data_IF_616593765150
#
_entry.id   IF_616593765150
#
_cell.length_a   1.000
_cell.length_b   1.000
_cell.length_c   1.000
_cell.angle_alpha   90.00
_cell.angle_beta   90.00
_cell.angle_gamma   90.00
#
_symmetry.space_group_name_H-M   'P 1'
#
loop_
_entity.id
_entity.type
_entity.pdbx_description
1 polymer ?
#
# COMPACT_ATOMS: atom_id res chain seq x y z
N UNK A 1 -47.59 -4.80 15.67
CA UNK A 1 -48.11 -4.65 13.97
C UNK A 1 -46.65 -4.03 13.82
N UNK A 2 -45.63 -5.22 13.14
CA UNK A 2 -44.20 -4.75 12.75
C UNK A 2 -44.17 -3.62 11.29
N UNK A 3 -44.10 -2.02 11.33
CA UNK A 3 -44.21 -1.75 9.79
C UNK A 3 -42.63 -1.28 9.46
N UNK A 4 -42.50 -2.95 8.74
CA UNK A 4 -41.54 -3.04 8.05
C UNK A 4 -41.58 -2.05 7.00
N UNK A 5 -40.25 -1.02 7.36
CA UNK A 5 -39.55 0.09 6.71
C UNK A 5 -39.72 -0.19 5.15
N UNK A 6 -40.09 -0.49 4.09
CA UNK A 6 -40.05 -0.69 2.68
C UNK A 6 -38.95 0.69 2.56
N UNK A 7 -37.41 -0.69 2.42
CA UNK A 7 -36.13 0.02 2.30
C UNK A 7 -36.45 0.71 0.73
N UNK A 8 -36.43 1.89 0.49
CA UNK A 8 -36.42 3.10 -0.28
C UNK A 8 -35.41 2.61 -1.95
N UNK A 9 -35.75 2.62 -3.02
CA UNK A 9 -34.94 2.36 -4.13
C UNK A 9 -33.36 3.19 -4.09
N UNK A 10 -33.62 4.30 -3.07
CA UNK A 10 -32.20 5.14 -3.04
C UNK A 10 -31.85 4.46 -1.70
N UNK A 11 -31.86 3.43 -0.40
CA UNK A 11 -30.94 2.93 0.01
C UNK A 11 -30.73 1.83 -0.14
N UNK A 12 -31.67 0.96 -1.35
CA UNK A 12 -30.29 -0.17 -2.24
C UNK A 12 -29.68 0.79 -3.36
N UNK A 13 -29.78 1.72 -3.42
CA UNK A 13 -28.36 2.45 -4.76
C UNK A 13 -27.52 3.15 -3.50
N UNK A 14 -27.79 3.45 -2.63
CA UNK A 14 -26.47 3.93 -1.58
C UNK A 14 -25.53 2.42 -1.26
N UNK A 15 -26.41 1.54 -1.38
CA UNK A 15 -25.83 0.01 -0.56
C UNK A 15 -25.08 -0.60 -1.22
N UNK A 16 -25.36 -0.25 -2.78
CA UNK A 16 -24.45 -1.01 -3.88
C UNK A 16 -23.25 -0.43 -3.80
N UNK A 17 -22.78 0.73 -3.01
CA UNK A 17 -21.86 1.37 -3.91
C UNK A 17 -21.27 2.25 -4.51
N UNK A 18 -22.26 1.82 -5.67
CA UNK A 18 -22.05 2.73 -6.96
C UNK A 18 -21.98 3.95 -6.56
N UNK A 19 -22.92 5.00 -5.85
CA UNK A 19 -22.68 6.60 -5.50
C UNK A 19 -21.17 6.38 -4.80
N UNK A 20 -20.74 6.45 -4.28
CA UNK A 20 -19.71 6.23 -3.57
C UNK A 20 -18.19 5.89 -4.66
N UNK A 21 -18.49 5.26 -5.54
CA UNK A 21 -17.53 4.93 -6.54
C UNK A 21 -17.65 6.16 -7.51
N UNK A 22 -18.76 6.62 -7.93
CA UNK A 22 -18.68 7.64 -9.15
C UNK A 22 -18.47 8.88 -8.34
N UNK A 23 -18.69 9.17 -6.78
CA UNK A 23 -17.92 10.55 -6.01
C UNK A 23 -15.94 10.62 -6.19
N UNK A 24 -15.63 9.45 -6.01
CA UNK A 24 -14.10 9.51 -5.87
C UNK A 24 -14.17 9.31 -7.17
N UNK A 25 -14.45 8.52 -8.40
CA UNK A 25 -13.89 8.96 -9.72
C UNK A 25 -13.79 10.27 -10.42
N UNK A 26 -15.19 11.08 -9.90
CA UNK A 26 -15.13 13.04 -10.39
C UNK A 26 -13.86 13.37 -9.46
N UNK A 27 -13.43 12.94 -7.81
CA UNK A 27 -12.37 13.44 -7.54
C UNK A 27 -10.91 13.33 -8.31
N UNK A 28 -10.94 11.83 -8.74
CA UNK A 28 -9.89 11.48 -9.61
C UNK A 28 -9.20 12.42 -10.62
N UNK A 29 -10.53 12.32 -11.58
CA UNK A 29 -10.60 13.23 -12.68
C UNK A 29 -10.62 14.37 -12.86
N UNK A 30 -10.69 15.12 -11.76
CA UNK A 30 -10.18 16.48 -11.24
C UNK A 30 -8.52 16.59 -11.12
N UNK A 31 -8.00 15.74 -10.27
CA UNK A 31 -6.13 15.49 -10.60
C UNK A 31 -5.81 15.18 -11.70
N UNK A 32 -6.96 15.14 -13.14
CA UNK A 32 -6.00 14.33 -14.07
C UNK A 32 -5.81 12.71 -14.17
N UNK A 33 -6.34 12.09 -13.06
CA UNK A 33 -5.85 10.18 -13.33
C UNK A 33 -6.80 10.33 -14.56
N UNK A 34 -5.87 8.85 -15.20
CA UNK A 34 -6.65 7.64 -16.08
C UNK A 34 -7.29 6.84 -15.52
N UNK A 35 -8.52 7.45 -15.34
CA UNK A 35 -9.48 5.88 -14.61
C UNK A 35 -10.10 5.22 -15.42
N UNK A 36 -10.26 4.03 -14.81
CA UNK A 36 -10.84 2.87 -15.30
C UNK A 36 -11.81 2.49 -14.37
N UNK A 37 -13.34 2.09 -14.74
CA UNK A 37 -14.12 1.43 -13.55
C UNK A 37 -14.39 -0.16 -13.46
N UNK A 38 -14.33 -1.10 -12.46
CA UNK A 38 -13.75 -2.03 -12.27
C UNK A 38 -12.41 -2.52 -13.11
N UNK A 39 -11.37 -3.02 -12.05
CA UNK A 39 -10.34 -3.71 -12.65
C UNK A 39 -10.35 -5.26 -12.34
N UNK A 40 -10.59 -6.53 -13.49
CA UNK A 40 -11.10 -7.74 -13.31
C UNK A 40 -9.94 -8.65 -12.97
N UNK A 41 -9.77 -9.41 -12.15
CA UNK A 41 -8.85 -11.06 -12.25
C UNK A 41 -9.54 -12.26 -11.97
N UNK A 42 -8.67 -13.21 -12.12
CA UNK A 42 -9.03 -14.34 -12.16
C UNK A 42 -8.47 -15.51 -10.69
N UNK A 43 -9.11 -15.68 -9.94
CA UNK A 43 -8.60 -16.57 -9.05
C UNK A 43 -9.59 -18.08 -8.79
N UNK A 44 -9.01 -19.12 -8.31
CA UNK A 44 -9.69 -20.13 -7.45
C UNK A 44 -10.33 -19.93 -6.26
N UNK A 45 -11.57 -19.94 -6.62
CA UNK A 45 -12.73 -19.92 -4.78
C UNK A 45 -12.14 -20.89 -4.21
N UNK A 46 -12.39 -21.06 -2.64
CA UNK A 46 -12.62 -21.82 -2.00
C UNK A 46 -12.52 -23.35 -2.09
N UNK A 47 -13.40 -23.62 -2.96
CA UNK A 47 -13.91 -25.01 -3.97
C UNK A 47 -13.26 -25.31 -5.47
N UNK A 48 -12.10 -24.57 -5.31
CA UNK A 48 -10.82 -24.42 -6.18
C UNK A 48 -11.28 -24.49 -7.86
N UNK A 49 -12.63 -23.75 -7.80
CA UNK A 49 -12.89 -23.07 -9.14
C UNK A 49 -12.85 -21.83 -9.83
N UNK A 50 -12.11 -21.57 -10.76
CA UNK A 50 -12.15 -20.55 -11.34
C UNK A 50 -12.88 -19.50 -11.29
N UNK A 51 -13.09 -18.24 -10.34
CA UNK A 51 -13.96 -17.36 -10.53
C UNK A 51 -13.12 -16.03 -10.87
N UNK A 52 -14.35 -14.41 -11.21
CA UNK A 52 -13.89 -13.78 -11.64
C UNK A 52 -13.77 -13.23 -9.90
N UNK A 53 -12.99 -12.28 -9.73
CA UNK A 53 -13.48 -11.27 -8.57
C UNK A 53 -12.54 -9.92 -9.25
N UNK A 54 -13.26 -8.61 -8.73
CA UNK A 54 -12.72 -7.13 -8.71
C UNK A 54 -12.28 -6.10 -7.47
N UNK A 55 -11.95 -5.05 -8.05
CA UNK A 55 -11.32 -4.19 -7.66
C UNK A 55 -12.25 -2.70 -7.89
N UNK A 56 -12.77 -1.65 -7.29
CA UNK A 56 -13.99 -0.88 -8.29
C UNK A 56 -13.28 0.46 -8.81
N UNK A 57 -12.35 0.43 -8.51
CA UNK A 57 -11.83 1.87 -9.47
C UNK A 57 -9.93 1.72 -9.73
N UNK A 58 -9.62 1.38 -10.95
CA UNK A 58 -8.27 1.59 -11.35
C UNK A 58 -7.57 2.50 -11.91
N UNK A 59 -7.08 3.73 -10.94
CA UNK A 59 -6.40 4.96 -11.54
C UNK A 59 -5.24 5.26 -11.66
N UNK A 60 -4.65 6.15 -12.63
CA UNK A 60 -3.04 6.41 -12.88
C UNK A 60 -3.21 7.63 -12.90
N UNK A 61 -2.26 8.10 -12.13
CA UNK A 61 -1.89 9.52 -11.38
C UNK A 61 -0.31 9.31 -11.66
N UNK A 62 0.16 10.21 -12.81
CA UNK A 62 1.30 10.28 -13.59
C UNK A 62 1.90 11.39 -13.33
N UNK A 63 3.12 11.75 -12.45
CA UNK A 63 3.99 12.62 -12.24
C UNK A 63 5.07 12.67 -12.90
N UNK A 64 5.93 13.18 -13.49
CA UNK A 64 7.08 12.89 -14.47
C UNK A 64 7.30 11.54 -14.65
N UNK A 65 8.22 10.73 -14.56
CA UNK A 65 8.64 9.01 -14.91
C UNK A 65 7.96 8.52 -13.92
N UNK A 66 7.26 8.72 -12.89
CA UNK A 66 6.52 7.97 -12.14
C UNK A 66 4.89 7.86 -12.21
N UNK A 67 4.46 6.51 -12.19
CA UNK A 67 2.98 6.14 -12.66
C UNK A 67 2.53 5.42 -11.31
N UNK A 68 1.69 6.29 -10.77
CA UNK A 68 0.88 5.88 -9.58
C UNK A 68 -0.32 5.49 -9.80
N UNK A 69 0.06 4.23 -9.63
CA UNK A 69 -1.68 3.32 -9.89
C UNK A 69 -2.29 2.80 -8.45
N UNK A 70 -2.88 3.78 -8.51
CA UNK A 70 -4.64 3.72 -7.49
C UNK A 70 -4.97 2.64 -7.16
N UNK A 71 -5.19 1.74 -6.96
CA UNK A 71 -6.02 0.61 -7.17
C UNK A 71 -6.75 0.66 -5.49
N UNK A 72 -8.37 1.56 -6.18
CA UNK A 72 -9.27 1.32 -5.38
C UNK A 72 -10.66 0.65 -5.06
N UNK A 73 -10.93 -0.12 -3.58
CA UNK A 73 -11.90 -0.56 -3.67
C UNK A 73 -12.63 0.39 -2.67
N UNK A 74 -13.77 0.48 -2.91
CA UNK A 74 -15.21 1.54 -1.86
C UNK A 74 -15.98 0.62 -1.72
N UNK A 75 -16.09 0.92 -0.21
CA UNK A 75 -17.26 0.57 0.97
C UNK A 75 -17.97 1.39 1.61
N UNK A 76 -19.43 1.75 0.75
CA UNK A 76 -20.30 2.55 1.17
C UNK A 76 -20.60 1.51 2.50
N UNK A 77 -20.84 2.70 4.03
CA UNK A 77 -21.61 2.46 4.97
C UNK A 77 -21.90 3.41 5.73
N UNK A 78 -23.36 2.95 6.09
CA UNK A 78 -24.43 3.83 6.88
C UNK A 78 -23.78 4.56 7.91
N UNK A 79 -24.00 5.91 8.46
CA UNK A 79 -23.12 6.72 8.78
C UNK A 79 -23.01 6.13 10.90
N UNK A 80 -23.55 5.58 11.46
CA UNK A 80 -24.27 4.39 12.79
C UNK A 80 -22.44 2.92 12.27
N UNK A 81 -22.00 2.98 11.47
CA UNK A 81 -20.95 2.07 10.99
C UNK A 81 -19.84 2.40 11.44
N UNK A 82 -19.11 2.24 12.14
CA UNK A 82 -17.72 2.82 12.41
C UNK A 82 -16.59 1.48 12.10
N UNK A 83 -15.28 1.39 11.82
CA UNK A 83 -14.17 0.65 11.77
C UNK A 83 -13.19 1.12 12.77
N UNK A 84 -12.95 -0.46 13.45
CA UNK A 84 -12.41 0.09 15.22
C UNK A 84 -11.03 -0.74 14.48
N UNK A 85 -9.56 -0.19 14.83
CA UNK A 85 -8.36 -0.43 14.10
C UNK A 85 -7.46 -0.45 15.69
N UNK A 86 -6.68 -1.93 15.62
CA UNK A 86 -5.65 -1.83 16.88
C UNK A 86 -4.55 -1.07 16.23
N UNK A 87 -3.76 -0.41 16.88
CA UNK A 87 -2.19 0.00 16.61
C UNK A 87 -0.89 -0.61 16.94
N UNK A 88 -0.51 -0.36 15.60
CA UNK A 88 0.34 -0.94 14.86
C UNK A 88 1.92 0.34 15.03
N UNK A 89 2.86 -0.31 15.09
CA UNK A 89 4.32 1.44 14.93
C UNK A 89 4.94 0.85 13.18
N UNK A 90 5.52 2.29 12.70
CA UNK A 90 6.54 2.03 12.11
C UNK A 90 7.77 1.82 12.12
N UNK A 91 8.89 1.03 11.25
CA UNK A 91 9.98 0.31 12.08
C UNK A 91 10.08 -0.26 13.12
N UNK A 92 9.48 -1.11 13.04
CA UNK A 92 9.04 -2.33 13.71
C UNK A 92 9.95 -3.37 13.03
N UNK A 93 10.29 -4.20 13.87
CA UNK A 93 11.16 -5.38 13.23
C UNK A 93 10.39 -6.55 12.09
N UNK A 94 9.30 -5.64 11.44
CA UNK A 94 8.34 -6.14 10.42
C UNK A 94 8.58 -5.12 9.26
N UNK A 95 9.48 -4.25 9.32
CA UNK A 95 10.33 -3.41 8.59
C UNK A 95 9.37 -2.71 7.53
N UNK A 96 7.96 -2.27 8.64
CA UNK A 96 6.86 -1.04 7.56
C UNK A 96 7.41 0.42 7.75
N UNK A 97 7.64 0.99 6.66
CA UNK A 97 8.28 1.56 6.56
C UNK A 97 6.81 3.24 5.81
N UNK A 98 7.14 4.55 6.68
CA UNK A 98 6.10 5.52 6.18
C UNK A 98 5.45 4.93 4.83
N UNK A 99 6.63 4.65 3.85
CA UNK A 99 5.95 5.07 2.32
C UNK A 99 5.31 3.95 2.26
N UNK A 100 5.51 2.72 2.90
CA UNK A 100 5.66 1.70 2.67
C UNK A 100 4.05 1.25 1.48
N UNK A 101 3.08 1.77 1.97
CA UNK A 101 1.73 1.64 1.08
C UNK A 101 1.86 2.25 -0.30
N UNK A 102 3.04 3.08 -0.50
CA UNK A 102 3.66 2.79 -1.69
C UNK A 102 4.08 1.38 -2.82
N UNK A 103 3.77 0.79 -2.98
CA UNK A 103 4.58 -0.72 -3.51
C UNK A 103 5.48 -0.09 -5.24
N UNK A 104 6.54 0.38 -4.82
CA UNK A 104 7.29 0.64 -5.97
C UNK A 104 8.03 -0.79 -6.64
N UNK A 105 7.75 -0.67 -8.08
CA UNK A 105 8.24 -1.53 -8.71
C UNK A 105 9.20 -1.16 -9.76
N UNK A 106 10.79 -1.00 -9.57
CA UNK A 106 11.57 -0.54 -10.27
C UNK A 106 12.89 -1.70 -10.58
N UNK A 107 12.62 -3.28 -10.36
CA UNK A 107 13.60 -3.86 -10.63
C UNK A 107 14.02 -4.27 -12.13
N UNK A 108 13.32 -3.55 -12.99
CA UNK A 108 13.76 -3.80 -14.69
C UNK A 108 13.95 -2.63 -14.92
N UNK A 109 13.74 -1.20 -14.26
CA UNK A 109 14.30 0.03 -14.79
C UNK A 109 15.70 0.33 -15.67
N UNK A 110 16.12 0.73 -16.48
CA UNK A 110 17.41 0.98 -16.72
C UNK A 110 18.27 1.95 -16.12
N UNK A 111 17.69 3.32 -15.54
CA UNK A 111 18.40 4.16 -14.72
C UNK A 111 17.32 4.26 -13.47
N UNK A 112 18.28 3.00 -12.08
CA UNK A 112 17.42 2.83 -11.14
C UNK A 112 17.70 3.57 -10.68
N UNK A 113 17.27 5.12 -10.02
CA UNK A 113 17.18 6.51 -9.17
C UNK A 113 17.51 5.33 -7.67
N UNK A 114 18.33 5.78 -6.60
CA UNK A 114 18.15 5.75 -5.50
C UNK A 114 16.98 5.73 -4.66
N UNK A 115 15.99 5.31 -3.84
CA UNK A 115 14.87 5.48 -3.30
C UNK A 115 15.54 6.40 -2.42
N UNK A 116 14.70 7.49 -2.11
CA UNK A 116 14.41 8.86 -1.21
C UNK A 116 13.71 7.96 -0.30
N UNK A 117 14.34 8.02 0.97
CA UNK A 117 13.86 7.34 2.50
C UNK A 117 12.62 8.50 3.08
N UNK A 118 11.21 8.70 2.18
CA UNK A 118 10.70 9.72 2.95
C UNK A 118 10.15 9.73 4.61
N UNK A 119 10.53 10.75 4.79
CA UNK A 119 10.48 10.17 6.89
C UNK A 119 9.45 10.45 7.39
N UNK A 120 8.61 11.14 6.24
CA UNK A 120 7.19 11.42 7.25
C UNK A 120 5.57 10.53 6.89
N UNK A 121 5.01 9.95 7.74
CA UNK A 121 4.32 8.74 7.52
C UNK A 121 2.66 9.33 6.86
N UNK A 122 2.28 8.78 6.08
CA UNK A 122 0.81 9.80 5.79
C UNK A 122 -0.18 9.52 6.88
N UNK A 123 -0.35 8.38 7.39
CA UNK A 123 -1.39 8.37 8.08
C UNK A 123 -0.38 7.02 9.73
N UNK A 124 -1.15 7.13 10.43
CA UNK A 124 -0.76 5.97 11.41
C UNK A 124 -0.97 5.05 11.15
N UNK A 125 0.05 3.98 11.83
CA UNK A 125 -0.11 2.48 11.26
C UNK A 125 -1.26 1.66 12.09
N UNK A 126 -1.72 0.59 11.34
CA UNK A 126 -2.59 -0.13 12.56
C UNK A 126 -2.30 -1.67 11.84
N UNK A 127 -2.76 -2.83 12.88
CA UNK A 127 -2.68 -3.95 12.40
C UNK A 127 -3.94 -4.61 11.88
N UNK A 128 -4.65 -4.41 12.66
CA UNK A 128 -6.03 -5.26 11.81
C UNK A 128 -7.43 -4.34 12.95
N UNK A 129 -8.32 -4.27 11.83
CA UNK A 129 -9.42 -3.65 11.85
C UNK A 129 -11.21 -4.76 12.03
N UNK A 130 -11.94 -4.24 12.73
CA UNK A 130 -13.53 -4.83 12.92
C UNK A 130 -14.12 -3.90 12.24
N UNK A 131 -15.50 -3.94 11.62
CA UNK A 131 -16.65 -3.47 11.77
C UNK A 131 -17.08 -3.34 12.31
N UNK A 132 -18.21 -2.07 13.24
CA UNK A 132 -19.23 -2.59 13.83
C UNK A 132 -20.70 -1.79 13.50
N UNK A 133 -21.46 -2.74 13.60
CA UNK A 133 -22.72 -2.53 13.24
C UNK A 133 -23.62 -2.18 14.09
N UNK A 134 -24.61 -1.85 13.81
CA UNK A 134 -26.00 -1.84 14.42
C UNK A 134 -26.31 -3.02 14.87
N UNK A 135 -26.09 -4.13 14.10
CA UNK A 135 -26.02 -5.31 14.38
C UNK A 135 -25.50 -6.40 14.73
N UNK A 136 -24.00 -5.83 15.38
CA UNK A 136 -23.11 -6.10 16.08
C UNK A 136 -22.09 -6.14 14.95
N UNK A 137 -20.70 -6.76 16.09
CA UNK A 137 -19.36 -6.58 14.58
C UNK A 137 -19.25 -7.46 13.72
N UNK A 138 -19.00 -7.31 12.76
CA UNK A 138 -18.38 -7.51 11.42
C UNK A 138 -16.82 -8.17 11.11
N UNK A 139 -16.21 -9.01 11.55
CA UNK A 139 -15.20 -8.93 11.07
C UNK A 139 -14.48 -9.67 9.78
N UNK A 140 -15.17 -9.67 8.57
CA UNK A 140 -14.90 -10.00 7.72
C UNK A 140 -14.32 -8.63 6.55
N UNK A 141 -15.90 -7.48 6.84
CA UNK A 141 -15.57 -6.63 5.54
C UNK A 141 -14.20 -6.32 5.47
N UNK A 142 -13.39 -5.94 6.35
CA UNK A 142 -12.11 -5.13 6.11
C UNK A 142 -11.25 -6.50 5.51
N UNK A 143 -10.63 -7.75 5.92
CA UNK A 143 -9.95 -8.95 5.73
C UNK A 143 -10.54 -9.03 4.35
N UNK A 144 -11.73 -8.57 3.09
CA UNK A 144 -12.41 -8.82 2.20
C UNK A 144 -11.73 -8.24 1.38
N UNK A 145 -12.07 -6.65 1.38
CA UNK A 145 -11.37 -5.27 1.09
C UNK A 145 -9.89 -5.78 0.84
N UNK A 146 -9.02 -6.00 2.18
CA UNK A 146 -7.62 -6.35 1.83
C UNK A 146 -7.57 -7.41 0.86
N UNK A 147 -7.90 -8.82 0.73
CA UNK A 147 -7.64 -9.81 -0.11
C UNK A 147 -8.52 -9.64 -1.70
N UNK A 148 -9.60 -8.83 -1.72
CA UNK A 148 -9.71 -8.16 -3.36
C UNK A 148 -8.53 -7.44 -3.96
N UNK A 149 -7.60 -6.89 -3.30
CA UNK A 149 -6.47 -5.51 -3.83
C UNK A 149 -5.50 -6.24 -3.70
N UNK A 150 -5.32 -7.31 -2.63
CA UNK A 150 -3.89 -7.81 -2.40
C UNK A 150 -3.82 -9.40 -3.60
N UNK A 151 -4.91 -9.79 -4.40
CA UNK A 151 -4.80 -11.16 -5.23
C UNK A 151 -4.55 -10.09 -6.51
N UNK A 152 -5.10 -9.21 -6.74
CA UNK A 152 -5.33 -8.46 -8.07
C UNK A 152 -4.06 -7.60 -8.06
N UNK A 153 -2.65 -7.52 -7.09
CA UNK A 153 -1.47 -6.81 -7.43
C UNK A 153 -0.58 -7.82 -7.91
N UNK A 154 -0.71 -8.78 -8.02
CA UNK A 154 -0.04 -9.64 -8.74
C UNK A 154 0.26 -9.31 -10.40
N UNK A 155 -1.37 -9.25 -10.69
CA UNK A 155 -1.43 -9.00 -11.92
C UNK A 155 -0.59 -7.59 -12.39
N UNK A 156 -0.75 -6.32 -11.63
CA UNK A 156 -0.10 -5.06 -11.93
C UNK A 156 1.32 -5.44 -11.67
N UNK A 157 1.93 -6.18 -10.70
CA UNK A 157 3.70 -6.47 -10.93
C UNK A 157 3.88 -7.11 -12.09
N UNK A 158 3.56 -7.90 -12.33
CA UNK A 158 3.35 -8.73 -13.90
C UNK A 158 3.51 -7.23 -15.03
N UNK A 159 2.50 -6.70 -14.89
CA UNK A 159 2.29 -5.32 -15.83
C UNK A 159 3.21 -4.63 -16.00
N UNK A 160 4.04 -4.44 -14.90
CA UNK A 160 5.13 -3.43 -14.60
C UNK A 160 6.44 -3.57 -15.14
N UNK A 161 6.73 -5.05 -14.87
CA UNK A 161 7.80 -6.25 -15.50
C UNK A 161 7.68 -6.10 -17.07
N UNK A 162 6.68 -6.32 -17.43
CA UNK A 162 6.49 -6.65 -18.88
C UNK A 162 6.93 -4.77 -19.56
N UNK A 163 6.79 -3.81 -18.65
CA UNK A 163 6.58 -2.84 -19.22
C UNK A 163 8.48 -2.22 -19.05
N UNK A 164 8.25 -2.73 -18.01
CA UNK A 164 9.99 -2.10 -17.84
C UNK A 164 10.96 -2.90 -19.13
N UNK A 165 11.05 -4.19 -18.47
CA UNK A 165 11.88 -5.55 -19.68
C UNK A 165 11.93 -4.84 -20.87
N UNK A 166 11.70 -4.08 -21.49
CA UNK A 166 11.64 -3.68 -22.97
C UNK A 166 10.84 -4.10 -24.04
N UNK A 167 10.18 -5.20 -23.62
CA UNK A 167 9.07 -5.39 -25.15
C UNK A 167 7.99 -4.90 -25.21
N UNK A 168 7.57 -3.73 -24.43
CA UNK A 168 6.82 -2.56 -25.29
C UNK A 168 8.09 -1.89 -26.41
N UNK A 169 7.36 -1.58 -27.07
CA UNK A 169 7.76 -0.26 -28.61
C UNK A 169 8.54 0.94 -27.40
N UNK A 170 7.45 1.45 -26.06
CA UNK A 170 7.89 3.06 -26.29
C UNK A 170 8.99 2.91 -24.78
N UNK A 171 10.36 3.72 -25.39
CA UNK A 171 11.48 3.80 -24.61
C UNK A 171 11.22 4.43 -23.10
N UNK A 172 9.83 4.94 -22.93
CA UNK A 172 9.94 5.89 -21.41
C UNK A 172 9.38 5.09 -20.64
N UNK A 173 9.13 3.65 -20.93
CA UNK A 173 8.56 3.27 -19.88
C UNK A 173 9.62 2.19 -19.32
N UNK A 174 10.78 2.11 -20.24
CA UNK A 174 12.68 1.58 -19.14
C UNK A 174 12.77 2.85 -18.16
N UNK A 175 12.20 3.47 -18.32
CA UNK A 175 13.24 5.02 -17.10
C UNK A 175 11.49 4.83 -16.12
N UNK A 176 10.99 4.39 -16.47
CA UNK A 176 9.12 4.63 -15.68
C UNK A 176 9.20 3.98 -13.90
N UNK A 177 9.04 4.38 -13.38
CA UNK A 177 8.82 3.91 -11.92
C UNK A 177 7.39 3.71 -11.51
N UNK A 178 7.02 2.61 -11.45
CA UNK A 178 5.80 1.84 -11.05
C UNK A 178 5.44 1.83 -9.65
N UNK A 179 4.31 2.77 -9.22
CA UNK A 179 3.92 2.62 -7.53
C UNK A 179 2.90 1.87 -7.95
N UNK A 180 2.55 0.95 -7.30
CA UNK A 180 1.11 0.39 -7.02
C UNK A 180 0.47 0.48 -5.33
N UNK A 181 -0.66 1.33 -5.30
CA UNK A 181 -1.16 2.28 -4.25
C UNK A 181 -2.56 1.25 -3.72
N UNK A 182 -2.55 0.45 -2.97
CA UNK A 182 -4.08 -0.32 -2.85
C UNK A 182 -4.46 0.46 -1.58
N UNK A 183 -5.96 0.97 -1.86
CA UNK A 183 -6.43 1.74 -1.39
C UNK A 183 -8.13 1.65 -1.01
N UNK A 184 -8.63 1.31 0.62
CA UNK A 184 -9.75 1.42 0.78
C UNK A 184 -10.41 2.10 0.89
N UNK A 185 -11.13 2.85 0.65
CA UNK A 185 -12.36 4.42 0.81
C UNK A 185 -13.38 3.77 1.22
N UNK A 186 -13.76 4.07 2.64
CA UNK A 186 -15.29 3.99 2.61
C UNK A 186 -15.44 5.36 4.11
N UNK A 187 -16.79 5.20 3.85
CA UNK A 187 -17.67 6.24 4.38
C UNK A 187 -17.97 6.03 6.14
N UNK A 188 -17.48 5.08 6.73
CA UNK A 188 -17.33 4.53 7.95
C UNK A 188 -16.55 5.58 8.42
N UNK A 189 -16.80 5.88 9.73
CA UNK A 189 -15.92 6.56 10.83
C UNK A 189 -14.90 5.64 10.86
N UNK A 190 -13.49 5.45 10.80
CA UNK A 190 -12.21 5.29 11.02
C UNK A 190 -11.75 5.52 12.73
N UNK A 191 -11.63 4.27 13.67
CA UNK A 191 -10.89 4.97 14.65
C UNK A 191 -10.06 4.08 15.10
N UNK A 192 -8.87 4.36 15.75
CA UNK A 192 -7.25 3.74 16.18
C UNK A 192 -7.79 3.84 17.67
N UNK A 193 -7.56 2.76 18.42
CA UNK A 193 -7.63 2.59 19.62
C UNK A 193 -6.48 2.78 20.22
N UNK A 194 -6.23 3.77 21.29
CA UNK A 194 -5.01 4.16 21.85
C UNK A 194 -4.27 3.57 22.48
N UNK A 195 -2.99 3.65 22.33
CA UNK A 195 -1.94 2.79 22.68
C UNK A 195 -2.15 2.31 24.05
N UNK A 196 -2.76 3.19 25.06
CA UNK A 196 -2.54 2.93 26.75
C UNK A 196 -3.86 3.15 27.29
N UNK A 197 -4.56 2.14 26.13
CA UNK A 197 -6.03 1.43 26.23
C UNK A 197 -6.02 0.21 26.54
N UNK A 198 -6.26 -0.56 28.10
CA UNK A 198 -6.52 -1.62 28.34
C UNK A 198 -7.93 -2.19 28.39
N UNK A 199 -8.80 -3.79 28.39
CA UNK A 199 -9.74 -4.64 28.68
C UNK A 199 -10.39 -3.85 29.32
N UNK A 200 -10.36 -3.25 30.44
CA UNK A 200 -10.95 -2.89 31.48
C UNK A 200 -11.52 -1.07 31.69
N UNK A 201 -10.55 -0.31 30.79
CA UNK A 201 -10.89 1.26 30.31
C UNK A 201 -12.17 0.40 28.98
N UNK A 202 -11.87 -0.33 28.19
CA UNK A 202 -13.13 -0.34 27.29
C UNK A 202 -14.40 -1.05 27.78
N UNK A 203 -14.45 -1.76 28.98
CA UNK A 203 -15.71 -2.18 29.42
C UNK A 203 -16.03 -0.78 30.43
N UNK A 204 -15.18 -0.66 30.99
CA UNK A 204 -16.26 1.00 32.18
C UNK A 204 -16.29 2.42 30.68
N UNK A 205 -16.33 2.17 29.28
CA UNK A 205 -16.15 3.21 28.28
C UNK A 205 -17.33 3.53 27.97
N UNK A 206 -18.27 4.57 27.83
CA UNK A 206 -19.57 4.71 27.45
C UNK A 206 -19.37 5.47 25.63
N UNK A 207 -18.27 5.60 25.50
CA UNK A 207 -18.09 6.15 23.79
C UNK A 207 -16.65 5.57 23.46
N UNK A 208 -17.04 5.01 22.46
CA UNK A 208 -15.59 4.98 21.66
C UNK A 208 -14.31 5.75 21.34
N UNK A 209 -14.98 7.27 21.21
CA UNK A 209 -13.90 8.35 21.44
C UNK A 209 -13.02 8.15 22.87
N UNK A 210 -13.62 7.88 23.89
CA UNK A 210 -12.95 7.59 24.99
C UNK A 210 -11.99 6.71 25.10
N UNK A 211 -11.64 5.75 23.85
CA UNK A 211 -11.13 4.82 24.01
C UNK A 211 -10.15 4.67 22.77
N UNK A 212 -10.49 5.55 21.93
CA UNK A 212 -9.88 5.94 20.86
C UNK A 212 -9.70 6.89 20.04
N UNK A 213 -9.26 6.66 18.40
CA UNK A 213 -8.64 8.17 17.96
C UNK A 213 -9.88 7.91 16.82
N UNK A 214 -10.36 9.33 16.50
CA UNK A 214 -11.04 9.40 15.00
C UNK A 214 -10.41 9.51 14.22
N UNK A 215 -10.12 8.55 12.71
CA UNK A 215 -8.93 9.78 12.00
C UNK A 215 -9.58 9.17 10.86
N UNK A 216 -9.08 10.54 10.31
CA UNK A 216 -9.52 11.07 8.42
C UNK A 216 -8.72 9.82 7.65
N UNK A 217 -7.77 8.99 7.68
CA UNK A 217 -7.34 7.90 7.06
C UNK A 217 -6.31 6.95 8.10
N UNK A 218 -5.94 5.92 7.67
CA UNK A 218 -5.54 4.86 8.53
C UNK A 218 -4.29 4.15 7.77
N UNK A 219 -3.16 3.86 8.07
CA UNK A 219 -2.23 2.77 6.76
C UNK A 219 -2.56 1.27 7.67
N UNK A 220 -3.01 0.36 7.22
CA UNK A 220 -3.38 -1.28 7.61
C UNK A 220 -1.81 -2.47 7.67
N UNK A 221 -1.07 -2.76 8.08
CA UNK A 221 -0.14 -3.55 7.33
C UNK A 221 -0.84 -4.90 7.84
N UNK A 222 -0.44 -5.26 6.05
CA UNK A 222 -1.06 -6.33 5.69
C UNK A 222 0.29 -7.54 5.58
N UNK A 223 0.03 -9.01 6.04
CA UNK A 223 1.05 -9.71 5.76
C UNK A 223 0.58 -10.46 4.83
N UNK A 224 1.25 -10.67 3.62
CA UNK A 224 0.74 -12.13 2.81
C UNK A 224 0.88 -13.20 3.46
N UNK A 225 -0.31 -13.87 3.40
CA UNK A 225 -0.36 -15.71 3.73
C UNK A 225 0.10 -16.80 2.92
N UNK A 226 0.36 -17.72 3.41
CA UNK A 226 1.40 -18.61 2.01
C UNK A 226 0.42 -18.70 0.99
N UNK A 227 -0.86 -18.45 1.31
CA UNK A 227 -1.90 -18.97 -0.59
C UNK A 227 -1.74 -17.91 -1.36
N UNK A 228 -1.82 -16.58 -0.57
CA UNK A 228 -1.29 -15.63 -1.59
C UNK A 228 0.06 -15.29 -2.22
N UNK A 229 0.83 -15.45 -1.09
CA UNK A 229 2.46 -16.00 -1.88
C UNK A 229 2.08 -16.59 -3.04
N UNK A 230 1.65 -18.21 -2.90
CA UNK A 230 1.69 -19.16 -3.75
C UNK A 230 0.77 -18.59 -5.11
N UNK A 231 -0.29 -18.16 -4.95
CA UNK A 231 -0.82 -17.46 -6.55
C UNK A 231 -0.42 -16.53 -7.09
N UNK A 232 0.76 -15.92 -6.11
CA UNK A 232 1.57 -14.85 -6.72
C UNK A 232 2.62 -15.13 -7.44
N UNK A 233 3.03 -16.02 -6.96
CA UNK A 233 4.26 -16.60 -7.31
C UNK A 233 4.05 -17.63 -8.59
N UNK A 234 2.59 -18.29 -8.67
CA UNK A 234 2.50 -18.87 -9.97
C UNK A 234 1.61 -18.32 -11.30
N UNK A 235 1.04 -16.92 -10.81
CA UNK A 235 0.92 -15.93 -11.96
C UNK A 235 2.59 -15.65 -12.35
N UNK A 236 3.43 -15.06 -11.55
CA UNK A 236 4.57 -14.86 -11.70
C UNK A 236 5.18 -15.99 -12.87
N UNK A 237 5.94 -16.71 -12.04
CA UNK A 237 5.82 -18.21 -13.27
C UNK A 237 5.68 -18.09 -14.83
N UNK A 238 4.21 -18.35 -14.67
CA UNK A 238 3.39 -18.43 -16.18
C UNK A 238 3.85 -17.22 -16.98
N UNK A 239 4.22 -16.32 -16.25
CA UNK A 239 4.44 -14.84 -17.16
C UNK A 239 6.31 -14.94 -17.47
N UNK A 240 7.02 -15.64 -16.56
CA UNK A 240 8.28 -15.79 -16.94
C UNK A 240 8.31 -17.18 -18.04
N UNK A 241 7.89 -17.82 -17.88
CA UNK A 241 7.53 -18.68 -18.85
C UNK A 241 7.07 -18.03 -20.52
N UNK A 242 6.24 -16.97 -20.25
CA UNK A 242 5.89 -16.33 -21.42
C UNK A 242 6.57 -15.67 -21.81
N UNK A 243 7.84 -14.82 -21.32
CA UNK A 243 8.49 -13.96 -21.71
C UNK A 243 10.07 -14.75 -22.22
N UNK A 244 9.89 -15.58 -21.73
CA UNK A 244 11.56 -16.09 -22.11
C UNK A 244 12.12 -15.34 -20.41
N UNK A 245 12.81 -16.52 -19.91
CA UNK A 245 13.41 -16.59 -19.02
C UNK A 245 14.83 -15.58 -18.92
N UNK A 246 15.52 -15.96 -20.26
CA UNK A 246 16.73 -15.40 -20.66
C UNK A 246 17.05 -13.62 -21.08
N UNK A 247 15.66 -13.31 -21.57
CA UNK A 247 15.49 -11.70 -21.74
C UNK A 247 15.20 -11.57 -20.36
N UNK A 248 14.50 -12.00 -19.55
CA UNK A 248 13.70 -11.00 -17.86
C UNK A 248 15.43 -10.77 -17.12
N UNK A 249 16.22 -12.23 -17.42
CA UNK A 249 17.28 -12.04 -16.65
C UNK A 249 18.45 -11.15 -17.21
N UNK A 250 18.59 -10.92 -18.57
CA UNK A 250 19.35 -9.68 -19.24
C UNK A 250 18.24 -8.43 -18.74
N UNK A 251 17.41 -8.20 -18.62
CA UNK A 251 16.79 -7.11 -18.04
C UNK A 251 16.80 -6.86 -16.44
N UNK A 252 17.18 -7.36 -15.80
CA UNK A 252 17.20 -7.43 -14.29
C UNK A 252 18.46 -6.07 -13.85
N UNK A 253 17.70 -5.14 -13.38
CA UNK A 253 18.73 -4.70 -12.84
C UNK A 253 18.35 -3.55 -11.22
N UNK A 254 18.75 -4.66 -10.14
CA UNK A 254 18.45 -4.58 -8.93
C UNK A 254 19.34 -5.19 -8.16
N UNK A 255 19.18 -4.97 -6.66
CA UNK A 255 20.32 -5.96 -5.96
C UNK A 255 20.90 -7.25 -5.93
N UNK A 256 20.22 -8.23 -7.15
CA UNK A 256 20.51 -9.05 -6.87
C UNK A 256 20.39 -9.86 -8.36
N UNK A 257 21.46 -10.46 -9.36
CA UNK A 257 21.60 -11.36 -10.01
C UNK A 257 20.27 -12.45 -10.19
N UNK A 258 20.12 -13.01 -9.41
CA UNK A 258 19.10 -14.26 -9.24
C UNK A 258 17.69 -13.75 -9.54
N UNK A 259 17.23 -13.81 -10.82
CA UNK A 259 15.98 -13.42 -11.41
C UNK A 259 14.83 -14.17 -10.43
N UNK A 260 14.98 -15.07 -9.53
CA UNK A 260 14.25 -16.31 -8.98
C UNK A 260 13.94 -16.35 -7.42
N UNK A 261 15.39 -15.23 -7.45
CA UNK A 261 14.85 -14.69 -5.97
C UNK A 261 14.39 -13.12 -5.48
N UNK A 262 14.63 -12.12 -6.91
CA UNK A 262 14.06 -10.80 -6.59
C UNK A 262 12.58 -11.61 -7.49
N UNK A 263 12.05 -12.31 -7.86
CA UNK A 263 10.65 -12.43 -8.12
C UNK A 263 9.84 -13.14 -6.74
N UNK A 264 10.71 -14.16 -6.45
CA UNK A 264 10.30 -14.42 -4.92
C UNK A 264 10.35 -13.29 -3.89
N UNK A 265 11.02 -12.55 -3.92
CA UNK A 265 10.86 -11.53 -3.02
C UNK A 265 10.15 -10.28 -3.55
N UNK A 266 9.48 -9.95 -4.57
CA UNK A 266 8.22 -9.06 -4.97
C UNK A 266 6.61 -10.07 -4.93
N UNK A 267 6.59 -11.45 -4.92
CA UNK A 267 5.85 -11.71 -4.60
C UNK A 267 4.70 -11.94 -3.35
N UNK A 268 6.52 -11.86 -2.33
CA UNK A 268 6.13 -11.71 -0.75
C UNK A 268 6.19 -10.54 -0.34
N UNK A 269 6.92 -10.11 -1.00
CA UNK A 269 7.02 -8.18 0.13
C UNK A 269 6.17 -7.25 -0.45
N UNK A 270 6.20 -7.46 -2.05
CA UNK A 270 5.34 -6.65 -2.69
C UNK A 270 4.09 -6.94 -3.35
N UNK A 271 3.46 -7.42 -2.65
CA UNK A 271 1.99 -8.41 -2.99
C UNK A 271 1.28 -7.62 -1.57
N UNK A 272 0.13 -6.71 -1.55
CA UNK A 272 0.83 -5.31 -0.76
C UNK A 272 0.98 -6.15 0.83
N UNK A 273 2.55 -5.21 1.35
CA UNK A 273 2.78 -5.47 2.54
C UNK A 273 1.83 -4.40 3.34
N UNK A 274 1.25 -3.25 3.08
CA UNK A 274 0.40 -2.51 4.00
C UNK A 274 -0.79 -2.15 2.65
N UNK A 275 -1.48 -1.47 3.13
CA UNK A 275 -3.46 -0.91 2.59
C UNK A 275 -3.57 0.42 3.02
N UNK A 276 -3.44 1.49 2.63
CA UNK A 276 -4.20 2.90 2.63
C UNK A 276 -5.61 2.68 3.13
N UNK A 277 -6.67 3.02 3.87
CA UNK A 277 -7.90 3.16 4.36
C UNK A 277 -7.84 5.36 4.46
N UNK A 278 -9.23 5.22 3.84
CA UNK A 278 -9.36 6.77 3.80
C UNK A 278 -11.17 6.87 3.94
N UNK A 279 -11.14 7.73 5.27
CA UNK A 279 -12.70 8.17 5.19
C UNK A 279 -12.94 9.24 4.64
N UNK A 280 -14.17 8.72 3.66
CA UNK A 280 -14.65 9.76 2.20
C UNK A 280 -15.59 10.43 3.20
N UNK A 281 -15.34 11.78 2.97
CA UNK A 281 -16.77 13.06 3.64
C UNK A 281 -16.22 13.60 2.28
N UNK A 282 -17.60 14.85 1.98
CA UNK A 282 -18.06 15.82 1.26
C UNK A 282 -16.65 16.48 0.86
N UNK A 283 -15.63 16.97 1.50
CA UNK A 283 -15.08 17.65 0.91
C UNK A 283 -13.91 16.83 0.32
N UNK A 284 -13.77 15.64 0.33
CA UNK A 284 -12.66 15.13 -0.22
C UNK A 284 -11.43 15.11 0.85
N UNK A 285 -11.25 15.72 1.96
CA UNK A 285 -10.07 16.13 2.40
C UNK A 285 -8.56 15.29 2.48
N UNK A 286 -9.25 13.65 2.75
CA UNK A 286 -8.17 12.59 2.85
C UNK A 286 -7.75 12.10 1.68
N UNK A 287 -8.44 12.38 0.61
CA UNK A 287 -8.17 12.04 -0.93
C UNK A 287 -7.21 13.11 -1.13
N UNK A 288 -7.48 14.85 -1.43
CA UNK A 288 -6.71 16.00 -1.57
C UNK A 288 -5.45 15.85 -0.67
N UNK A 289 -5.20 15.41 0.60
CA UNK A 289 -4.45 15.31 1.38
C UNK A 289 -3.37 14.04 0.96
N UNK A 290 -3.71 12.85 0.58
CA UNK A 290 -3.22 11.41 -0.33
C UNK A 290 -2.27 12.56 -1.55
N UNK A 291 -3.05 13.22 -2.35
CA UNK A 291 -1.89 13.57 -3.62
C UNK A 291 -1.20 14.67 -3.38
N UNK A 292 -1.40 15.56 -2.16
CA UNK A 292 -0.44 16.51 -1.71
C UNK A 292 0.89 15.56 -1.16
N UNK A 293 0.40 14.44 -0.89
CA UNK A 293 1.80 13.72 -0.24
C UNK A 293 2.49 13.12 -1.26
N UNK A 294 1.28 12.45 -1.63
CA UNK A 294 2.05 11.98 -3.48
C UNK A 294 3.10 12.54 -3.95
N UNK A 295 2.52 14.03 -4.32
CA UNK A 295 3.47 14.81 -4.95
C UNK A 295 4.43 15.48 -4.17
N UNK A 296 4.50 15.38 -3.03
CA UNK A 296 6.01 15.79 -1.77
C UNK A 296 6.86 14.18 -1.96
N UNK A 297 6.17 13.44 -1.95
CA UNK A 297 7.44 12.08 -2.07
C UNK A 297 8.37 12.11 -3.26
N UNK A 298 7.62 12.55 -4.19
CA UNK A 298 8.29 12.74 -5.62
C UNK A 298 9.08 13.91 -5.82
N UNK A 299 8.46 15.34 -5.29
CA UNK A 299 9.28 16.00 -5.31
C UNK A 299 9.20 16.90 -3.98
N UNK A 300 10.31 16.24 -3.05
CA UNK A 300 10.69 16.24 -1.64
C UNK A 300 11.30 18.02 -1.61
N UNK A 301 10.16 18.82 -0.38
CA UNK A 301 10.67 20.09 -0.28
C UNK A 301 11.91 20.31 0.80
N UNK A 302 12.15 21.58 0.43
CA UNK A 302 13.45 21.49 1.57
C UNK A 302 13.46 21.21 3.01
N UNK A 303 12.25 21.09 3.84
CA UNK A 303 12.02 20.50 4.94
C UNK A 303 11.89 18.96 5.26
N UNK A 304 11.59 18.37 4.06
CA UNK A 304 11.92 16.84 4.30
C UNK A 304 13.41 16.72 3.76
N UNK A 305 14.32 17.33 3.27
CA UNK A 305 15.77 17.37 3.24
C UNK A 305 16.37 17.61 4.60
N UNK A 306 15.88 18.58 5.54
CA UNK A 306 16.09 19.27 6.55
C UNK A 306 15.60 17.65 7.17
N UNK A 307 15.08 17.29 7.29
CA UNK A 307 14.34 16.19 8.23
C UNK A 307 15.32 14.56 7.92
N UNK A 308 15.25 14.89 6.75
CA UNK A 308 16.20 13.67 6.53
C UNK A 308 17.54 13.12 7.11
N UNK A 309 18.72 14.83 7.23
CA UNK A 309 19.80 15.07 7.48
C UNK A 309 19.91 15.03 9.03
N UNK A 310 18.52 15.46 9.70
CA UNK A 310 18.69 15.36 11.06
C UNK A 310 18.51 14.07 11.56
N UNK A 311 17.48 12.80 11.13
CA UNK A 311 17.56 11.72 11.25
C UNK A 311 18.66 10.60 10.93
N UNK A 312 19.59 10.99 9.43
CA UNK A 312 20.45 10.77 9.68
C UNK A 312 22.06 11.18 10.68
N UNK A 313 22.20 12.15 11.12
CA UNK A 313 22.81 12.72 12.05
C UNK A 313 22.77 12.34 12.93
N UNK A 314 20.88 12.16 13.91
CA UNK A 314 20.96 11.69 14.74
C UNK A 314 20.88 9.78 14.93
N UNK A 315 21.32 9.09 13.98
CA UNK A 315 21.36 7.62 13.48
C UNK A 315 23.12 7.71 13.88
N UNK A 316 23.90 8.64 13.15
CA UNK A 316 25.68 8.56 12.98
C UNK A 316 25.89 8.74 14.64
N UNK A 317 25.25 9.53 15.50
CA UNK A 317 25.55 9.71 16.64
C UNK A 317 25.59 8.40 17.76
N UNK A 318 24.22 7.65 17.60
CA UNK A 318 23.97 6.88 17.79
C UNK A 318 24.82 5.33 17.67
N UNK A 319 25.09 5.38 16.52
CA UNK A 319 26.20 4.22 16.39
C UNK A 319 27.44 4.93 16.92
N UNK A 320 27.73 5.66 16.80
CA UNK A 320 29.43 6.23 17.26
C UNK A 320 28.94 6.45 18.93
N UNK A 321 28.06 6.48 19.85
CA UNK A 321 27.61 5.93 21.09
C UNK A 321 27.58 4.54 21.42
N UNK A 322 27.06 3.35 20.49
CA UNK A 322 27.02 2.20 20.68
C UNK A 322 28.31 1.82 20.55
N UNK A 323 29.07 1.96 19.22
CA UNK A 323 30.74 1.23 19.92
C UNK A 323 31.07 2.11 21.02
N UNK A 324 31.01 2.75 21.28
CA UNK A 324 31.86 3.43 22.52
C UNK A 324 31.71 3.05 23.35
N UNK A 325 30.34 2.32 23.70
CA UNK A 325 29.35 1.64 24.84
C UNK A 325 29.92 -0.18 24.49
N UNK A 326 30.34 -0.74 23.34
CA UNK A 326 30.60 -1.97 22.52
C UNK A 326 31.86 -2.09 22.42
N UNK A 327 33.18 -1.85 22.39
CA UNK A 327 34.13 -1.88 22.23
C UNK A 327 34.48 -3.07 21.38
N UNK A 328 34.66 -3.26 19.65
CA UNK A 328 34.87 -4.69 19.22
C UNK A 328 33.88 -4.72 18.22
N UNK A 329 32.59 -4.30 18.45
CA UNK A 329 31.92 -4.32 17.16
C UNK A 329 31.71 -3.17 16.39
N UNK A 330 31.89 -3.47 15.83
CA UNK A 330 31.98 -2.49 14.08
C UNK A 330 30.52 -2.66 13.38
N UNK A 331 30.25 -1.82 13.57
CA UNK A 331 28.46 -1.78 12.74
C UNK A 331 28.80 -1.64 11.40
N UNK A 332 29.90 -0.41 10.74
CA UNK A 332 29.76 0.16 10.00
C UNK A 332 31.11 -0.44 8.90
N UNK A 333 32.09 -1.73 9.43
CA UNK A 333 32.45 -2.38 8.95
C UNK A 333 32.43 -3.45 7.51
N UNK A 334 31.84 -2.72 6.88
CA UNK A 334 31.14 -3.73 5.26
C UNK A 334 30.83 -2.75 4.58
N UNK A 335 30.82 -1.20 4.82
CA UNK A 335 30.10 -0.21 3.48
C UNK A 335 31.16 0.83 2.58
N UNK A 336 32.00 0.81 3.89
CA UNK A 336 33.05 1.88 2.74
C UNK A 336 34.24 1.16 2.11
N UNK A 337 34.55 -0.14 2.65
CA UNK A 337 35.18 -0.90 1.44
C UNK A 337 35.36 -1.01 0.18
N UNK A 338 33.94 -1.38 -0.28
CA UNK A 338 33.56 -1.60 -1.56
C UNK A 338 32.85 -0.11 -2.39
N UNK A 339 32.16 0.97 -1.92
CA UNK A 339 32.20 2.19 -2.22
C UNK A 339 33.58 2.85 -2.30
N UNK A 340 34.25 2.63 -1.74
CA UNK A 340 35.94 3.36 -2.22
C UNK A 340 36.95 2.31 -3.10
N UNK A 341 36.18 1.31 -3.59
CA UNK A 341 36.67 0.24 -4.53
C UNK A 341 35.95 0.26 -5.84
N UNK A 342 34.80 1.13 -6.12
CA UNK A 342 33.99 1.49 -7.34
C UNK A 342 34.27 3.20 -7.42
N UNK A 343 34.58 4.00 -6.10
CA UNK A 343 35.21 5.41 -6.39
C UNK A 343 36.68 5.48 -7.16
N UNK A 344 37.76 4.17 -7.19
CA UNK A 344 38.89 4.06 -7.72
C UNK A 344 38.76 3.66 -8.77
N UNK A 345 37.75 3.15 -9.76
CA UNK A 345 37.65 2.27 -10.86
C UNK A 345 36.94 3.27 -12.15
N UNK A 346 36.76 4.44 -11.40
CA UNK A 346 36.73 5.92 -12.87
C UNK A 346 37.94 6.41 -12.89
#
# INVERSE_FOLDING_TARGET
MDKSKKTSWKDHLLKSGLPLEFEVSKFLDSKHCISKMEYTYLRSNENNVDTEFSYDIDSTYINGNHYMDLMIECKYRHESTKWIFLPDSYNSPDFIEETSFMHLINHFMEDCEPEIKFPVSFGPLCSKGIELTTDGPNPKTITQAINQLSYAMAGKIVEAIESQSGRQKYACFKTTSFYYIPIIITTAQLYRIREDVDIEAIKLSDDIENISTCEPYLIINSKPGSDLFKYNMDLIRNFVFTMEKDHLQSSLNTYSDDLWFVLSNLARNQCPNSILVIHHDKSNKGLADLFDYLDRVINPDQEIFDIIASKEKESEEFFKKFEEDHPGVNLWGSLDDEDEQLAKKE
#
